data_IF_088475534777
#
_entry.id   IF_088475534777
#
_cell.length_a   1.000
_cell.length_b   1.000
_cell.length_c   1.000
_cell.angle_alpha   90.00
_cell.angle_beta   90.00
_cell.angle_gamma   90.00
#
_symmetry.space_group_name_H-M   'P 1'
#
loop_
_entity.id
_entity.type
_entity.pdbx_description
1 polymer ?
#
# COMPACT_ATOMS: atom_id res chain seq x y z
N UNK A 1 15.64 -23.95 -19.20
CA UNK A 1 16.76 -22.78 -19.04
C UNK A 1 18.01 -23.16 -20.37
N UNK A 2 18.28 -21.75 -20.29
CA UNK A 2 18.95 -21.33 -21.15
C UNK A 2 20.81 -21.28 -20.97
N UNK A 3 21.70 -21.47 -21.34
CA UNK A 3 22.92 -21.97 -20.90
C UNK A 3 23.07 -20.21 -21.25
N UNK A 4 23.12 -19.19 -20.76
CA UNK A 4 22.99 -17.36 -20.74
C UNK A 4 23.71 -16.87 -19.49
N UNK A 5 24.76 -16.75 -18.90
CA UNK A 5 25.47 -16.43 -17.69
C UNK A 5 24.76 -14.68 -17.54
N UNK A 6 24.96 -14.27 -18.18
CA UNK A 6 23.90 -12.90 -18.22
C UNK A 6 22.36 -12.90 -18.54
N UNK A 7 21.63 -13.90 -18.20
CA UNK A 7 20.72 -13.40 -18.18
C UNK A 7 19.59 -12.88 -17.43
N UNK A 8 18.97 -11.80 -17.41
CA UNK A 8 18.35 -11.02 -17.08
C UNK A 8 16.73 -10.87 -16.41
N UNK A 9 16.06 -11.25 -15.41
CA UNK A 9 14.47 -10.72 -16.02
C UNK A 9 14.26 -9.50 -16.46
N UNK A 10 13.23 -9.55 -16.78
CA UNK A 10 12.21 -8.24 -17.09
C UNK A 10 11.65 -8.04 -15.77
N UNK A 11 11.46 -6.71 -15.49
CA UNK A 11 10.39 -5.77 -14.23
C UNK A 11 9.58 -5.71 -14.93
N UNK A 12 8.57 -5.80 -14.71
CA UNK A 12 7.40 -4.57 -15.00
C UNK A 12 7.06 -3.65 -13.88
N UNK A 13 7.51 -2.84 -14.99
CA UNK A 13 7.69 -1.10 -15.11
C UNK A 13 6.56 -0.11 -14.58
N UNK A 14 5.15 -0.57 -13.68
CA UNK A 14 4.10 -0.29 -13.37
C UNK A 14 4.03 1.22 -12.88
N UNK A 15 5.12 1.11 -12.40
CA UNK A 15 5.54 2.88 -11.97
C UNK A 15 5.88 3.67 -12.66
N UNK A 16 6.08 3.96 -13.95
CA UNK A 16 6.17 4.09 -15.08
C UNK A 16 5.47 4.70 -16.29
N UNK A 17 4.30 5.76 -16.77
CA UNK A 17 3.33 5.18 -17.61
C UNK A 17 2.53 4.59 -18.35
N UNK A 18 4.33 4.41 -19.28
CA UNK A 18 4.43 3.11 -20.82
C UNK A 18 4.24 1.77 -20.14
N UNK A 19 4.51 1.96 -19.08
CA UNK A 19 4.79 0.23 -17.99
C UNK A 19 3.59 0.20 -17.42
N UNK A 20 2.49 0.86 -17.10
CA UNK A 20 1.03 0.72 -16.29
C UNK A 20 0.23 -0.08 -17.12
N UNK A 21 0.83 -1.07 -18.36
CA UNK A 21 -0.28 -1.90 -18.89
C UNK A 21 0.52 -3.64 -18.87
N UNK A 22 -0.35 -4.07 -18.86
CA UNK A 22 0.53 -5.35 -18.72
C UNK A 22 0.90 -5.42 -19.81
N UNK A 23 2.86 -6.08 -19.73
CA UNK A 23 3.34 -6.16 -20.90
C UNK A 23 3.07 -7.35 -21.75
N UNK A 24 3.40 -6.41 -23.39
CA UNK A 24 2.98 -7.39 -24.37
C UNK A 24 3.45 -8.72 -24.70
N UNK A 25 4.58 -9.00 -24.14
CA UNK A 25 5.20 -10.66 -23.94
C UNK A 25 4.56 -11.44 -23.22
N UNK A 26 3.43 -11.25 -22.56
CA UNK A 26 2.58 -12.15 -21.55
C UNK A 26 1.11 -12.02 -21.94
N UNK A 27 0.52 -11.55 -23.35
CA UNK A 27 -0.43 -11.24 -23.73
C UNK A 27 -0.16 -12.85 -25.03
N UNK A 28 0.65 -13.08 -25.24
CA UNK A 28 0.44 -13.82 -26.12
C UNK A 28 0.09 -15.45 -26.11
N UNK A 29 -1.08 -15.91 -26.44
CA UNK A 29 -0.85 -17.19 -25.72
C UNK A 29 -0.62 -18.38 -26.37
N UNK A 30 0.54 -17.98 -27.76
CA UNK A 30 1.14 -19.14 -27.60
C UNK A 30 3.01 -18.87 -27.12
N UNK A 31 2.73 -17.80 -26.20
CA UNK A 31 3.66 -17.60 -25.67
C UNK A 31 3.78 -18.45 -24.57
N UNK A 32 5.32 -18.87 -23.99
CA UNK A 32 5.32 -19.63 -22.64
C UNK A 32 5.27 -18.79 -21.48
N UNK A 33 5.28 -17.41 -21.61
CA UNK A 33 4.91 -16.76 -20.55
C UNK A 33 3.04 -15.74 -20.21
N UNK A 34 2.59 -16.63 -21.16
CA UNK A 34 0.95 -16.59 -21.57
C UNK A 34 0.63 -17.44 -19.93
N UNK A 35 -0.54 -17.06 -19.53
CA UNK A 35 -1.36 -17.05 -18.57
C UNK A 35 -2.93 -17.04 -18.64
N UNK A 36 -3.79 -18.12 -19.36
CA UNK A 36 -5.79 -18.32 -19.09
C UNK A 36 -6.08 -17.44 -17.68
N UNK A 37 -5.28 -17.43 -16.46
CA UNK A 37 -5.92 -16.78 -15.23
C UNK A 37 -5.86 -16.15 -14.88
N UNK A 38 -5.91 -14.52 -15.92
CA UNK A 38 -5.78 -13.46 -15.74
C UNK A 38 -6.98 -12.62 -15.63
N UNK A 39 -7.47 -11.73 -15.02
CA UNK A 39 -8.76 -10.61 -15.69
C UNK A 39 -9.10 -9.96 -16.78
N UNK A 40 -9.92 -10.80 -17.58
CA UNK A 40 -9.64 -10.86 -18.97
C UNK A 40 -10.26 -8.97 -19.45
N UNK A 41 -10.42 -8.71 -18.49
CA UNK A 41 -11.36 -7.03 -18.93
C UNK A 41 -9.70 -6.25 -18.57
N UNK A 42 -8.65 -6.67 -17.93
CA UNK A 42 -7.34 -5.70 -17.89
C UNK A 42 -6.38 -6.06 -18.44
N UNK A 43 -6.50 -7.04 -19.96
CA UNK A 43 -5.68 -7.65 -20.63
C UNK A 43 -5.14 -6.71 -21.27
N UNK A 44 -5.78 -5.49 -21.43
CA UNK A 44 -5.70 -3.96 -22.69
C UNK A 44 -5.60 -2.70 -21.69
N UNK A 45 -6.07 -2.60 -20.64
CA UNK A 45 -6.45 -1.56 -19.82
C UNK A 45 -4.97 -0.90 -18.54
N UNK A 46 -5.02 -0.25 -18.13
CA UNK A 46 -4.12 0.76 -17.26
C UNK A 46 -4.52 -0.09 -15.99
N UNK A 47 -3.09 -0.36 -15.60
CA UNK A 47 -3.16 -0.97 -13.90
C UNK A 47 -3.79 0.12 -13.05
N UNK A 48 -4.67 -0.45 -12.02
CA UNK A 48 -4.77 0.62 -10.75
C UNK A 48 -4.42 0.20 -9.42
N UNK A 49 -2.70 1.11 -9.56
CA UNK A 49 -2.50 0.71 -8.44
C UNK A 49 -3.41 1.25 -6.89
N UNK A 50 -4.29 1.75 -6.87
CA UNK A 50 -5.12 1.89 -5.79
C UNK A 50 -6.75 0.91 -6.35
N UNK A 51 -6.83 -0.11 -6.62
CA UNK A 51 -7.55 -0.85 -7.04
C UNK A 51 -8.59 -1.69 -6.01
N UNK A 52 -9.89 -1.28 -5.80
CA UNK A 52 -10.61 -1.94 -4.90
C UNK A 52 -11.47 -3.18 -4.86
N UNK A 53 -11.14 -4.02 -5.93
CA UNK A 53 -11.92 -4.73 -6.19
C UNK A 53 -12.92 -5.11 -7.64
N UNK A 54 -13.01 -3.29 -7.67
CA UNK A 54 -14.01 -3.50 -8.97
C UNK A 54 -12.71 -2.21 -10.21
N UNK A 55 -13.19 -2.55 -11.37
CA UNK A 55 -12.93 -1.68 -12.38
C UNK A 55 -13.14 -0.31 -11.87
N UNK A 56 -12.16 0.77 -12.21
CA UNK A 56 -12.50 2.30 -11.98
C UNK A 56 -13.09 2.82 -13.42
N UNK A 57 -14.19 3.78 -12.88
CA UNK A 57 -15.18 4.53 -14.19
C UNK A 57 -13.98 5.41 -14.58
N UNK A 58 -12.71 5.97 -13.94
CA UNK A 58 -11.80 7.12 -14.21
C UNK A 58 -11.66 6.66 -15.77
N UNK A 59 -11.33 8.06 -16.30
CA UNK A 59 -10.66 7.84 -17.47
C UNK A 59 -8.91 7.18 -17.41
N UNK A 60 -8.23 6.88 -18.72
CA UNK A 60 -6.82 6.10 -18.72
C UNK A 60 -5.96 6.97 -17.97
N UNK A 61 -6.07 8.73 -18.70
CA UNK A 61 -5.14 9.72 -18.03
C UNK A 61 -5.28 9.61 -16.16
N UNK A 62 -6.41 9.52 -15.80
CA UNK A 62 -6.75 10.28 -14.65
C UNK A 62 -5.86 8.83 -13.50
N UNK A 63 -6.39 7.53 -13.78
CA UNK A 63 -5.33 6.33 -13.43
C UNK A 63 -4.38 6.41 -13.67
N UNK A 64 -3.65 6.37 -14.38
CA UNK A 64 -2.42 7.18 -14.61
C UNK A 64 -1.59 7.93 -13.86
N UNK A 65 -2.27 9.16 -13.84
CA UNK A 65 -1.77 10.57 -12.55
C UNK A 65 -2.24 10.07 -11.38
N UNK A 66 -3.15 9.25 -10.95
CA UNK A 66 -3.52 8.53 -9.81
C UNK A 66 -2.25 7.55 -9.14
N UNK A 67 -2.05 6.47 -10.23
CA UNK A 67 -1.17 5.87 -9.87
C UNK A 67 0.76 6.49 -9.44
N UNK A 68 0.60 7.56 -10.23
CA UNK A 68 1.78 8.26 -9.82
C UNK A 68 2.06 9.01 -8.44
N UNK A 69 0.74 9.76 -7.94
CA UNK A 69 0.51 10.59 -6.73
C UNK A 69 0.32 9.19 -5.16
N UNK A 70 0.00 7.89 -6.17
CA UNK A 70 -0.20 6.87 -5.05
C UNK A 70 1.81 5.97 -4.69
N UNK A 71 2.17 6.28 -5.91
CA UNK A 71 3.69 5.61 -5.70
C UNK A 71 4.43 7.25 -5.02
N UNK A 72 4.52 8.26 -5.11
CA UNK A 72 5.01 9.05 -4.50
C UNK A 72 4.87 8.79 -2.82
N UNK A 73 3.47 8.70 -2.76
CA UNK A 73 3.06 8.81 -1.39
C UNK A 73 3.53 7.20 -0.49
N UNK A 74 3.85 6.46 -1.40
CA UNK A 74 3.73 4.98 -0.36
C UNK A 74 5.51 5.24 -0.45
N UNK A 75 6.08 5.36 -1.53
CA UNK A 75 7.77 5.75 -1.47
C UNK A 75 8.18 6.78 -0.80
N UNK A 76 7.82 7.96 -0.31
CA UNK A 76 8.50 9.31 0.43
C UNK A 76 7.67 9.46 1.57
N UNK A 77 5.96 9.86 1.15
CA UNK A 77 5.55 10.22 2.20
C UNK A 77 5.06 9.17 3.26
N UNK A 78 5.00 7.96 3.39
CA UNK A 78 4.32 7.11 3.90
C UNK A 78 5.91 5.70 4.58
N UNK A 79 7.08 6.10 3.79
CA UNK A 79 8.15 5.46 3.95
C UNK A 79 9.39 6.25 4.47
N UNK A 80 9.31 6.81 5.52
CA UNK A 80 9.92 7.76 6.76
C UNK A 80 10.43 6.86 7.44
N UNK A 81 10.38 6.12 7.69
CA UNK A 81 11.29 5.40 8.61
C UNK A 81 11.63 3.65 8.36
N UNK A 82 12.61 2.62 8.52
CA UNK A 82 12.75 1.65 7.98
C UNK A 82 11.66 0.79 8.74
N UNK A 83 11.01 1.01 9.68
CA UNK A 83 9.60 0.41 10.42
C UNK A 83 8.07 0.60 9.81
N UNK A 84 8.16 1.78 8.93
CA UNK A 84 6.91 2.41 8.17
C UNK A 84 7.40 1.58 6.44
N UNK A 85 8.48 1.20 6.11
CA UNK A 85 8.95 0.80 4.35
C UNK A 85 8.63 -0.78 4.80
N UNK A 86 9.60 -1.19 5.76
CA UNK A 86 9.58 -3.29 5.66
C UNK A 86 8.64 -3.32 6.87
N UNK A 87 8.22 -2.77 7.89
CA UNK A 87 7.53 -3.40 9.00
C UNK A 87 8.61 -3.60 10.10
N UNK A 88 7.84 -4.23 11.46
CA UNK A 88 8.43 -4.85 12.70
C UNK A 88 9.19 -6.21 11.82
N UNK A 89 10.24 -6.81 12.40
CA UNK A 89 10.62 -8.01 12.46
C UNK A 89 10.09 -8.98 13.09
N UNK A 90 8.99 -10.02 12.26
CA UNK A 90 8.26 -11.35 12.85
C UNK A 90 9.41 -11.82 13.79
N UNK A 91 9.62 -12.63 14.40
CA UNK A 91 10.39 -13.86 15.30
C UNK A 91 9.55 -15.27 15.14
N UNK A 92 10.70 -16.08 15.62
CA UNK A 92 10.53 -17.72 16.26
C UNK A 92 9.64 -17.46 17.53
N UNK A 93 8.32 -17.75 17.10
CA UNK A 93 7.31 -18.21 18.91
C UNK A 93 6.51 -17.01 18.72
N UNK A 94 6.56 -15.74 18.00
CA UNK A 94 5.73 -14.55 17.39
C UNK A 94 4.41 -15.24 16.67
N UNK A 95 3.42 -15.41 16.72
CA UNK A 95 2.26 -15.63 16.43
C UNK A 95 1.38 -14.40 15.96
N UNK A 96 1.84 -12.89 16.40
CA UNK A 96 0.97 -11.85 15.73
C UNK A 96 1.33 -11.26 14.69
N UNK A 97 0.63 -11.29 13.81
CA UNK A 97 1.03 -10.48 12.28
C UNK A 97 1.80 -9.47 12.83
N UNK A 98 3.24 -8.87 12.08
CA UNK A 98 3.34 -7.86 12.60
C UNK A 98 3.06 -6.51 11.68
N UNK A 99 2.38 -7.01 10.80
CA UNK A 99 1.62 -6.35 9.65
C UNK A 99 2.63 -5.80 8.42
N UNK A 100 2.14 -5.24 7.64
CA UNK A 100 2.83 -5.12 6.19
C UNK A 100 2.89 -3.54 6.20
N UNK A 101 4.43 -3.68 5.40
CA UNK A 101 5.05 -2.16 4.79
C UNK A 101 3.85 -1.43 4.11
N UNK A 102 4.82 -0.31 3.42
CA UNK A 102 3.75 0.67 2.83
C UNK A 102 3.70 -0.08 1.67
N UNK A 103 4.55 -0.59 0.77
CA UNK A 103 4.88 -1.10 -0.47
C UNK A 103 3.88 -2.31 -0.63
N UNK A 104 4.11 -2.91 0.63
CA UNK A 104 3.59 -4.49 0.46
C UNK A 104 2.03 -4.34 0.57
N UNK A 105 1.38 -3.64 1.31
CA UNK A 105 -0.13 -3.04 1.64
C UNK A 105 0.12 -2.76 0.21
N UNK A 106 0.41 -1.60 -0.49
CA UNK A 106 0.03 -0.73 -1.58
C UNK A 106 1.07 -0.62 -2.39
N UNK A 107 1.64 -0.15 -3.63
CA UNK A 107 0.72 -1.07 -4.24
C UNK A 107 0.38 -2.36 -4.73
N UNK A 108 1.53 -2.93 -4.50
CA UNK A 108 1.85 -4.56 -4.27
C UNK A 108 0.55 -5.38 -4.32
N UNK A 109 -0.12 -5.56 -3.28
CA UNK A 109 -1.61 -5.56 -3.15
C UNK A 109 -3.02 -5.65 -4.62
N UNK A 110 -2.58 -4.42 -5.08
CA UNK A 110 -3.76 -3.86 -5.81
C UNK A 110 -2.96 -4.37 -7.15
N UNK A 111 -1.16 -4.94 -7.73
CA UNK A 111 -1.16 -5.23 -8.88
C UNK A 111 -1.40 -6.94 -8.64
N UNK A 112 -1.19 -7.31 -7.35
CA UNK A 112 -2.25 -8.86 -7.41
C UNK A 112 -3.45 -9.34 -7.65
N UNK A 113 -3.88 -8.39 -7.20
CA UNK A 113 -5.91 -9.07 -7.51
C UNK A 113 -6.48 -7.81 -8.52
N UNK A 114 -5.47 -6.99 -9.44
CA UNK A 114 -6.05 -6.72 -10.47
C UNK A 114 -5.45 -7.46 -11.64
N UNK A 115 -4.37 -8.52 -11.23
CA UNK A 115 -3.78 -9.23 -12.98
C UNK A 115 -4.64 -10.47 -12.53
N UNK A 116 -5.08 -11.06 -11.14
CA UNK A 116 -5.67 -12.25 -10.94
C UNK A 116 -7.42 -12.51 -11.95
N UNK A 117 -7.66 -13.50 -12.14
CA UNK A 117 -9.15 -13.71 -12.69
C UNK A 117 -10.42 -13.58 -12.03
N UNK A 118 -10.97 -12.76 -12.03
CA UNK A 118 -12.12 -12.63 -11.04
C UNK A 118 -13.30 -13.51 -10.85
N UNK A 119 -13.00 -14.56 -11.67
CA UNK A 119 -13.79 -15.80 -12.12
C UNK A 119 -13.50 -17.01 -10.92
N UNK A 120 -12.20 -16.70 -10.97
CA UNK A 120 -11.86 -18.01 -9.97
C UNK A 120 -11.94 -17.84 -8.82
N UNK A 121 -12.26 -18.85 -7.79
CA UNK A 121 -12.62 -18.81 -6.50
C UNK A 121 -12.07 -17.97 -5.51
N UNK A 122 -10.45 -17.58 -5.65
CA UNK A 122 -9.62 -17.16 -5.03
C UNK A 122 -9.09 -15.91 -5.87
N UNK A 123 -9.50 -15.55 -7.10
CA UNK A 123 -8.74 -14.65 -7.93
C UNK A 123 -7.05 -15.37 -8.64
N UNK A 124 -7.38 -17.18 -8.87
CA UNK A 124 -6.14 -17.57 -9.44
C UNK A 124 -5.91 -17.04 -10.61
N UNK A 125 -4.47 -16.76 -10.93
CA UNK A 125 -3.50 -17.22 -10.56
C UNK A 125 -2.87 -16.15 -9.57
N UNK A 126 -2.55 -14.68 -9.88
CA UNK A 126 -2.33 -13.40 -9.37
C UNK A 126 -3.15 -13.05 -8.05
N UNK A 127 -4.31 -13.54 -8.04
CA UNK A 127 -5.32 -12.22 -7.08
C UNK A 127 -4.51 -13.47 -5.47
N UNK A 128 -4.16 -15.03 -5.59
CA UNK A 128 -3.77 -15.39 -3.78
C UNK A 128 -2.62 -15.90 -4.16
N UNK A 129 -2.29 -15.82 -2.94
CA UNK A 129 -0.66 -16.30 -2.76
C UNK A 129 -0.32 -17.51 -3.15
N UNK A 130 -1.32 -18.62 -2.78
CA UNK A 130 -1.25 -20.39 -3.18
C UNK A 130 -0.77 -20.58 -4.30
N UNK A 131 -1.07 -19.17 -5.72
CA UNK A 131 -1.39 -19.85 -7.12
C UNK A 131 -0.55 -18.93 -7.27
N UNK A 132 -0.02 -17.71 -7.06
CA UNK A 132 0.26 -16.46 -7.88
C UNK A 132 1.73 -16.89 -8.55
N UNK A 133 2.10 -17.72 -8.04
CA UNK A 133 3.69 -18.20 -8.63
C UNK A 133 3.75 -19.11 -9.31
N UNK A 134 2.33 -19.52 -10.28
CA UNK A 134 2.14 -19.98 -11.52
C UNK A 134 1.83 -19.27 -12.80
N UNK A 135 1.55 -17.96 -12.36
CA UNK A 135 1.55 -16.55 -13.47
C UNK A 135 3.17 -16.23 -13.79
N UNK A 136 3.47 -16.45 -14.92
CA UNK A 136 4.91 -15.87 -14.92
C UNK A 136 5.33 -14.57 -14.49
N UNK A 137 4.09 -13.72 -15.04
CA UNK A 137 4.12 -12.23 -14.57
C UNK A 137 4.51 -12.03 -13.18
N UNK A 138 4.26 -12.35 -12.32
CA UNK A 138 4.52 -12.75 -10.64
C UNK A 138 5.97 -12.47 -10.77
N UNK A 139 6.91 -12.90 -11.10
CA UNK A 139 7.97 -13.02 -11.49
C UNK A 139 8.89 -11.69 -11.98
N UNK A 140 7.78 -11.14 -12.69
CA UNK A 140 8.14 -9.71 -13.40
C UNK A 140 8.06 -8.25 -12.10
N UNK A 141 7.20 -8.78 -11.41
CA UNK A 141 6.71 -8.30 -10.24
C UNK A 141 8.00 -8.06 -9.03
N UNK A 142 8.20 -9.32 -8.77
CA UNK A 142 9.25 -9.81 -7.02
C UNK A 142 10.58 -10.17 -8.19
N UNK A 143 10.49 -10.98 -9.63
CA UNK A 143 12.18 -11.51 -9.40
C UNK A 143 11.71 -13.06 -9.18
N UNK A 144 12.31 -13.96 -10.04
CA UNK A 144 12.34 -15.38 -9.62
C UNK A 144 13.52 -15.79 -8.94
N UNK A 145 13.49 -17.27 -8.23
CA UNK A 145 14.81 -17.57 -6.96
C UNK A 145 14.54 -19.36 -7.31
N UNK A 146 15.80 -19.61 -6.93
CA UNK A 146 15.57 -21.32 -6.22
C UNK A 146 15.61 -20.94 -4.56
N UNK A 147 15.49 -22.11 -4.08
CA UNK A 147 15.34 -22.04 -3.07
C UNK A 147 16.64 -22.43 -2.39
N UNK A 148 17.65 -21.92 -1.91
CA UNK A 148 19.12 -21.82 -1.09
C UNK A 148 18.80 -21.49 0.23
N UNK A 149 19.75 -21.78 1.50
CA UNK A 149 19.93 -21.48 2.42
C UNK A 149 20.73 -19.84 2.12
N UNK A 150 19.89 -18.44 2.51
CA UNK A 150 19.74 -17.11 2.10
C UNK A 150 19.73 -16.56 3.45
N UNK A 151 20.92 -15.35 4.29
CA UNK A 151 20.72 -14.62 5.17
C UNK A 151 19.95 -12.96 4.38
N UNK A 152 18.99 -12.46 5.14
CA UNK A 152 18.82 -10.97 4.65
C UNK A 152 19.93 -9.66 4.52
N UNK A 153 20.83 -10.59 5.18
CA UNK A 153 22.00 -9.29 5.60
C UNK A 153 22.77 -9.42 4.01
N UNK A 154 22.73 -10.46 3.23
CA UNK A 154 23.60 -11.02 1.97
C UNK A 154 22.81 -10.52 0.88
N UNK A 155 21.45 -10.00 1.07
CA UNK A 155 20.86 -9.37 -0.35
C UNK A 155 20.27 -7.96 0.13
N UNK A 156 21.25 -7.23 1.00
CA UNK A 156 20.94 -5.67 1.31
C UNK A 156 21.81 -4.52 -0.10
N UNK A 157 22.49 -5.31 -0.70
CA UNK A 157 23.23 -4.71 -2.09
C UNK A 157 23.03 -6.07 -3.26
N UNK A 158 22.70 -5.11 -4.31
CA UNK A 158 22.09 -6.22 -5.53
C UNK A 158 23.54 -6.33 -6.49
N UNK A 159 24.41 -5.12 -6.10
CA UNK A 159 25.73 -5.36 -7.16
C UNK A 159 26.42 -6.57 -6.38
N UNK A 160 26.65 -7.30 -5.40
CA UNK A 160 26.80 -8.04 -4.92
C UNK A 160 26.35 -9.26 -4.95
N UNK A 161 25.02 -9.16 -5.30
CA UNK A 161 24.16 -10.65 -6.20
C UNK A 161 24.60 -10.35 -7.70
N UNK A 162 25.15 -9.45 -8.07
CA UNK A 162 25.33 -9.78 -9.41
C UNK A 162 24.41 -9.06 -10.53
N UNK A 163 23.40 -8.64 -10.02
CA UNK A 163 22.29 -7.47 -10.98
C UNK A 163 22.04 -6.15 -10.45
N UNK A 164 21.90 -5.39 -11.20
CA UNK A 164 21.21 -4.27 -11.11
C UNK A 164 19.90 -3.69 -11.77
N UNK A 165 19.14 -2.78 -11.62
CA UNK A 165 17.79 -2.24 -12.75
C UNK A 165 18.64 -1.74 -13.83
N UNK A 166 17.97 -1.75 -14.66
CA UNK A 166 18.14 -0.51 -16.25
C UNK A 166 17.92 1.11 -15.84
N UNK A 167 18.54 1.85 -15.78
CA UNK A 167 18.05 3.32 -15.29
C UNK A 167 17.36 3.48 -16.29
N UNK A 168 15.91 3.92 -15.76
CA UNK A 168 14.51 4.39 -16.64
C UNK A 168 14.43 5.69 -15.44
N UNK A 169 13.59 5.98 -16.61
CA UNK A 169 12.65 7.50 -15.14
C UNK A 169 11.88 7.35 -14.44
N UNK A 170 11.79 8.05 -13.61
CA UNK A 170 10.77 7.62 -12.34
C UNK A 170 10.06 8.96 -12.08
N UNK A 171 9.39 9.02 -13.12
CA UNK A 171 8.17 10.23 -13.55
C UNK A 171 7.11 10.25 -12.11
N UNK A 172 6.92 9.61 -11.03
CA UNK A 172 6.47 9.46 -9.79
C UNK A 172 7.07 10.55 -8.38
N UNK A 173 8.62 10.85 -8.75
CA UNK A 173 9.07 12.04 -8.22
C UNK A 173 9.05 13.50 -7.89
N UNK A 174 8.28 13.41 -8.98
CA UNK A 174 7.45 14.47 -9.32
C UNK A 174 5.79 14.78 -9.02
N UNK A 175 5.23 13.89 -8.86
CA UNK A 175 3.79 13.39 -8.74
C UNK A 175 3.69 13.74 -6.45
N UNK A 176 3.77 15.17 -5.93
CA UNK A 176 3.96 15.00 -4.74
C UNK A 176 2.68 15.77 -4.60
N UNK A 177 1.53 14.52 -4.07
CA UNK A 177 0.38 15.11 -3.10
C UNK A 177 0.06 16.63 -3.10
N UNK A 178 -1.23 17.11 -3.02
CA UNK A 178 -1.74 18.73 -2.60
C UNK A 178 -2.34 18.40 -1.82
N UNK A 179 -2.45 19.51 -0.44
CA UNK A 179 -3.84 19.55 -0.20
C UNK A 179 -4.76 20.15 -0.83
N UNK A 180 -6.15 19.61 -0.46
CA UNK A 180 -7.59 20.07 -1.24
C UNK A 180 -7.81 21.24 -0.31
N UNK A 181 -7.52 21.56 1.12
CA UNK A 181 -8.09 22.73 1.84
C UNK A 181 -6.99 22.54 3.38
N UNK A 182 -6.96 23.63 3.36
CA UNK A 182 -5.85 23.92 4.75
C UNK A 182 -6.52 24.73 5.72
N UNK A 183 -6.14 24.33 6.60
CA UNK A 183 -6.29 24.74 8.03
C UNK A 183 -8.22 24.69 8.30
N UNK A 184 -8.55 23.24 7.90
CA UNK A 184 -10.01 23.10 8.56
C UNK A 184 -10.53 23.38 9.68
N UNK A 185 -12.02 23.93 9.80
CA UNK A 185 -13.02 24.35 10.84
C UNK A 185 -13.25 22.57 10.91
N UNK A 186 -12.76 21.51 12.02
CA UNK A 186 -13.09 20.15 11.84
C UNK A 186 -14.72 20.26 12.48
N UNK A 187 -15.49 19.34 12.02
CA UNK A 187 -16.75 19.02 12.66
C UNK A 187 -16.71 18.50 13.72
N UNK A 188 -17.62 18.75 14.47
CA UNK A 188 -17.85 17.41 15.88
C UNK A 188 -17.83 15.93 15.87
N UNK A 189 -16.65 15.23 16.03
CA UNK A 189 -16.97 14.20 15.83
C UNK A 189 -16.69 13.18 17.56
N UNK A 190 -16.85 12.31 17.48
CA UNK A 190 -16.35 10.90 18.86
C UNK A 190 -15.03 11.19 18.85
N UNK A 191 -15.42 10.72 19.89
CA UNK A 191 -13.39 10.46 20.19
C UNK A 191 -13.16 8.37 20.17
N UNK A 192 -11.64 7.98 19.88
CA UNK A 192 -11.97 6.47 19.37
C UNK A 192 -11.91 5.52 20.19
N UNK A 193 -11.96 6.55 22.04
CA UNK A 193 -13.05 5.43 22.65
C UNK A 193 -14.06 5.22 22.75
N UNK A 194 -15.26 6.36 22.46
CA UNK A 194 -16.29 5.96 22.07
C UNK A 194 -16.91 5.62 20.82
N UNK A 195 -15.99 5.03 20.01
CA UNK A 195 -16.51 4.30 18.47
C UNK A 195 -16.09 3.20 18.65
N UNK A 196 -14.46 2.36 19.17
CA UNK A 196 -13.79 1.43 19.40
C UNK A 196 -14.00 0.64 20.46
N UNK A 197 -14.25 -0.94 20.04
CA UNK A 197 -14.13 -1.90 18.74
C UNK A 197 -15.07 -1.18 18.39
N UNK A 198 -14.94 -1.49 16.92
CA UNK A 198 -16.33 -1.79 15.87
C UNK A 198 -15.83 -2.53 14.85
N UNK A 199 -17.14 -2.70 14.07
CA UNK A 199 -17.07 -3.61 12.46
C UNK A 199 -16.95 -1.78 11.61
N UNK A 200 -15.95 -1.72 10.16
CA UNK A 200 -16.02 -1.00 9.46
C UNK A 200 -17.42 -1.29 8.65
N UNK A 201 -18.65 -1.23 8.87
CA UNK A 201 -19.69 -1.00 7.84
C UNK A 201 -19.63 -0.07 6.57
N UNK A 202 -19.86 0.78 7.46
CA UNK A 202 -18.82 2.64 6.48
C UNK A 202 -18.44 3.12 7.04
N UNK A 203 -18.34 4.32 6.38
CA UNK A 203 -17.52 5.40 6.53
C UNK A 203 -17.71 5.77 8.18
N UNK A 204 -16.34 6.06 8.90
CA UNK A 204 -16.71 6.05 10.32
C UNK A 204 -15.41 7.28 10.77
N UNK A 205 -16.00 8.74 11.23
CA UNK A 205 -14.57 9.64 11.56
C UNK A 205 -14.42 9.69 12.82
N UNK A 206 -13.29 10.11 13.67
CA UNK A 206 -13.16 10.36 14.91
C UNK A 206 -11.85 11.29 14.82
N UNK A 207 -12.33 12.08 16.34
CA UNK A 207 -11.34 12.90 16.45
C UNK A 207 -10.24 12.37 17.64
N UNK A 208 -8.93 12.01 17.00
CA UNK A 208 -7.85 11.90 17.40
C UNK A 208 -6.71 13.32 17.79
N UNK A 209 -6.41 12.42 19.24
CA UNK A 209 -5.70 13.59 19.93
C UNK A 209 -4.03 13.07 19.57
N UNK A 210 -3.49 14.11 19.57
CA UNK A 210 -2.20 14.01 19.20
C UNK A 210 -1.55 13.72 20.93
N UNK A 211 -0.22 13.29 20.74
CA UNK A 211 0.77 13.42 21.66
C UNK A 211 0.96 15.02 22.08
N UNK A 212 1.48 15.48 21.42
CA UNK A 212 2.27 16.59 21.53
C UNK A 212 1.20 17.77 20.41
N UNK A 213 1.10 19.23 20.73
CA UNK A 213 0.29 20.35 19.97
C UNK A 213 1.43 20.59 18.61
N UNK A 214 2.51 21.12 19.15
CA UNK A 214 3.71 21.28 18.36
C UNK A 214 4.69 20.86 18.65
N UNK A 215 5.74 19.81 17.22
CA UNK A 215 6.69 19.51 17.19
C UNK A 215 7.84 20.86 17.13
N UNK A 216 9.33 20.75 17.52
CA UNK A 216 9.88 21.93 16.88
C UNK A 216 10.76 20.62 15.75
N UNK A 217 11.43 21.93 14.68
CA UNK A 217 12.05 20.89 13.60
C UNK A 217 13.08 20.04 13.78
N UNK A 218 13.74 19.87 14.86
CA UNK A 218 14.51 19.57 15.41
C UNK A 218 13.72 17.77 16.21
N UNK A 219 12.45 18.00 16.68
CA UNK A 219 11.90 16.49 16.96
C UNK A 219 11.43 15.92 15.70
N UNK A 220 10.95 16.22 14.65
CA UNK A 220 10.49 16.14 13.63
C UNK A 220 11.57 15.29 12.41
N UNK A 221 12.93 15.63 12.87
CA UNK A 221 13.77 15.15 12.23
C UNK A 221 14.25 13.52 13.32
N UNK A 222 14.42 13.44 14.25
CA UNK A 222 14.44 12.41 15.49
C UNK A 222 13.60 11.54 15.18
N UNK A 223 12.54 12.24 15.16
CA UNK A 223 10.69 11.21 15.57
C UNK A 223 9.77 11.18 14.12
N UNK A 224 9.07 10.35 13.98
CA UNK A 224 8.02 10.13 13.02
C UNK A 224 6.75 10.67 13.38
N UNK A 225 5.71 11.47 13.88
CA UNK A 225 4.55 11.24 14.35
C UNK A 225 3.78 10.69 13.16
N UNK A 226 3.19 9.54 14.14
CA UNK A 226 2.58 8.43 13.37
C UNK A 226 0.87 7.84 13.80
N UNK A 227 0.15 7.96 12.56
CA UNK A 227 -1.18 7.30 13.18
C UNK A 227 -0.91 5.94 13.30
N UNK A 228 -1.49 5.30 14.03
CA UNK A 228 -1.77 3.64 14.36
C UNK A 228 -3.18 3.39 14.31
N UNK A 229 -3.39 2.47 13.34
CA UNK A 229 -4.93 1.79 13.26
C UNK A 229 -4.12 0.23 13.87
N UNK A 230 -5.25 -0.10 15.15
CA UNK A 230 -4.31 -1.22 16.02
C UNK A 230 -5.95 -2.18 15.89
N UNK A 231 -5.64 -3.69 16.12
CA UNK A 231 -6.50 -4.63 15.75
C UNK A 231 -7.59 -4.78 14.89
N UNK A 232 -7.15 -4.64 13.64
CA UNK A 232 -7.45 -5.11 12.20
C UNK A 232 -7.91 -6.06 12.46
N UNK A 233 -8.65 -6.87 12.46
CA UNK A 233 -9.49 -7.98 12.24
C UNK A 233 -10.00 -8.72 10.89
N UNK A 234 -9.74 -9.42 10.38
CA UNK A 234 -10.39 -9.45 9.23
C UNK A 234 -9.92 -11.23 8.54
N UNK A 235 -10.78 -11.39 7.73
CA UNK A 235 -10.36 -12.87 6.91
C UNK A 235 -9.14 -12.64 5.67
N UNK A 236 -8.34 -13.41 6.28
CA UNK A 236 -7.07 -13.23 5.03
C UNK A 236 -7.50 -14.29 4.15
N UNK A 237 -8.32 -14.71 4.04
CA UNK A 237 -9.23 -15.91 2.36
C UNK A 237 -9.87 -14.57 2.00
N UNK A 238 -10.04 -13.12 2.33
CA UNK A 238 -10.56 -12.55 1.54
C UNK A 238 -9.98 -11.45 1.30
N UNK A 239 -10.14 -10.52 0.00
CA UNK A 239 -9.74 -9.18 0.02
C UNK A 239 -10.27 -8.12 0.31
N UNK A 240 -9.65 -7.52 1.61
CA UNK A 240 -9.91 -6.18 2.39
C UNK A 240 -9.50 -5.43 2.04
N UNK A 241 -10.17 -3.86 1.79
CA UNK A 241 -9.69 -2.53 1.66
C UNK A 241 -10.71 -1.92 2.46
N UNK A 242 -9.91 -0.51 3.24
CA UNK A 242 -10.38 0.59 3.57
C UNK A 242 -9.13 1.68 3.45
N UNK A 243 -9.65 2.82 2.93
CA UNK A 243 -8.74 4.06 3.01
C UNK A 243 -8.88 5.00 4.16
N UNK A 244 -7.85 5.65 4.27
CA UNK A 244 -7.44 6.33 5.74
C UNK A 244 -7.07 8.17 5.16
N UNK A 245 -8.30 8.63 5.87
CA UNK A 245 -8.19 9.84 5.56
C UNK A 245 -7.70 10.69 6.84
N UNK A 246 -7.30 11.70 6.89
CA UNK A 246 -7.01 12.96 8.13
C UNK A 246 -6.99 14.37 7.47
N UNK A 247 -7.48 14.80 8.32
CA UNK A 247 -8.17 15.89 8.37
C UNK A 247 -9.23 16.00 6.54
N UNK A 248 -10.37 15.36 6.62
CA UNK A 248 -11.00 15.65 5.30
C UNK A 248 -12.56 14.98 5.39
N UNK A 249 -13.28 15.76 5.55
CA UNK A 249 -14.79 15.58 6.20
C UNK A 249 -15.70 15.37 4.97
N UNK A 250 -15.02 15.86 3.62
CA UNK A 250 -15.42 14.58 2.75
C UNK A 250 -14.63 14.38 1.46
N UNK A 251 -14.20 12.45 2.45
CA UNK A 251 -13.59 11.83 1.83
C UNK A 251 -13.60 11.52 0.42
N UNK A 252 -15.09 11.49 -0.08
CA UNK A 252 -15.05 11.17 -1.58
C UNK A 252 -14.69 12.27 -2.64
N UNK A 253 -14.28 13.62 -2.08
CA UNK A 253 -13.70 14.33 -3.02
C UNK A 253 -12.48 14.55 -3.04
N UNK A 254 -12.10 13.43 -1.99
CA UNK A 254 -10.36 13.51 -1.68
C UNK A 254 -9.50 11.97 -2.57
N UNK A 255 -9.09 12.04 -3.68
CA UNK A 255 -8.53 10.79 -4.04
C UNK A 255 -6.86 10.94 -4.05
N UNK A 256 -6.27 10.06 -4.37
CA UNK A 256 -4.73 10.14 -4.21
C UNK A 256 -4.08 11.16 -4.51
N UNK A 257 -4.28 12.53 -5.23
CA UNK A 257 -3.55 13.72 -5.60
C UNK A 257 -3.93 14.87 -4.72
N UNK A 258 -4.60 14.36 -3.61
CA UNK A 258 -4.47 15.22 -2.20
C UNK A 258 -3.91 14.56 -0.88
N UNK A 259 -3.07 15.57 -0.29
CA UNK A 259 -2.37 15.37 1.44
C UNK A 259 -3.78 14.72 1.99
N UNK A 260 -4.62 14.79 2.03
CA UNK A 260 -5.52 14.05 3.10
C UNK A 260 -5.94 12.71 3.32
N UNK A 261 -5.25 11.92 1.96
CA UNK A 261 -5.73 10.70 1.90
C UNK A 261 -4.11 10.15 2.07
N UNK A 262 -3.90 9.24 3.29
CA UNK A 262 -3.14 8.98 3.51
C UNK A 262 -2.38 7.65 2.85
N UNK A 263 -3.36 6.77 2.67
CA UNK A 263 -3.36 5.57 1.97
C UNK A 263 -4.63 4.80 2.59
N UNK A 264 -4.35 3.05 2.08
CA UNK A 264 -5.28 2.02 2.21
C UNK A 264 -4.50 1.35 3.10
N UNK A 265 -5.11 0.40 4.05
CA UNK A 265 -5.08 -1.29 4.68
C UNK A 265 -5.72 -1.97 2.94
N UNK A 266 -5.13 -3.16 3.00
CA UNK A 266 -5.57 -3.81 1.61
C UNK A 266 -4.94 -5.38 2.67
N UNK A 267 -5.39 -6.18 1.89
CA UNK A 267 -5.09 -8.02 2.10
C UNK A 267 -5.31 -8.46 0.44
N UNK A 268 -4.17 -9.56 0.28
CA UNK A 268 -4.17 -10.25 -0.78
C UNK A 268 -4.58 -11.17 -0.61
N UNK A 269 -6.10 -12.76 -1.08
CA UNK A 269 -6.57 -13.58 -0.43
C UNK A 269 -5.38 -14.61 -0.04
N UNK A 270 -5.37 -15.30 0.98
CA UNK A 270 -4.18 -16.29 0.86
C UNK A 270 -5.45 -17.57 0.84
N UNK A 271 -4.78 -18.94 0.09
CA UNK A 271 -5.77 -19.98 -0.06
C UNK A 271 -6.52 -20.45 0.79
N UNK A 272 -6.47 -19.75 2.12
CA UNK A 272 -7.36 -20.45 3.12
C UNK A 272 -7.89 -19.45 3.99
N UNK A 273 -9.15 -19.73 4.38
CA UNK A 273 -9.30 -18.65 5.50
C UNK A 273 -9.02 -19.25 7.12
N UNK A 274 -8.52 -18.12 7.48
CA UNK A 274 -8.27 -17.60 8.97
C UNK A 274 -8.66 -16.13 9.47
N UNK A 275 -9.10 -16.22 10.64
CA UNK A 275 -8.84 -14.34 11.27
C UNK A 275 -7.39 -14.12 11.55
N UNK A 276 -7.13 -13.00 10.76
CA UNK A 276 -5.70 -13.07 11.35
C UNK A 276 -6.03 -11.18 12.13
N UNK A 277 -5.02 -10.76 12.94
CA UNK A 277 -5.23 -9.42 13.56
C UNK A 277 -3.84 -8.45 13.28
N UNK A 278 -3.92 -7.47 12.56
CA UNK A 278 -2.46 -6.81 12.65
C UNK A 278 -2.82 -5.29 12.77
N UNK A 279 -1.90 -4.53 12.68
CA UNK A 279 -1.71 -3.33 12.61
C UNK A 279 -1.36 -2.35 11.94
N UNK A 280 -1.73 -1.48 10.85
CA UNK A 280 -1.73 -0.28 9.85
C UNK A 280 -0.86 0.75 10.90
N UNK A 281 -0.24 1.31 10.01
CA UNK A 281 1.19 2.93 10.66
C UNK A 281 0.50 3.68 9.40
N UNK A 282 0.82 5.17 9.88
CA UNK A 282 0.92 6.03 8.67
C UNK A 282 1.84 7.33 8.98
N UNK A 283 2.94 7.74 8.42
CA UNK A 283 3.50 9.02 8.85
C UNK A 283 2.80 10.07 8.57
N UNK A 284 2.32 10.86 9.67
CA UNK A 284 1.65 11.82 9.33
C UNK A 284 2.61 13.38 9.83
N UNK A 285 3.95 13.58 9.79
CA UNK A 285 4.51 14.64 10.50
C UNK A 285 4.51 15.29 9.30
N UNK A 286 4.44 15.26 7.95
CA UNK A 286 4.79 16.38 6.24
C UNK A 286 3.44 16.66 6.39
N UNK A 287 2.62 15.68 6.34
CA UNK A 287 0.98 15.69 5.97
C UNK A 287 0.58 17.01 6.89
N UNK A 288 0.29 16.55 8.16
CA UNK A 288 0.27 17.80 9.44
C UNK A 288 0.90 19.18 8.97
N UNK A 289 2.04 19.10 8.42
CA UNK A 289 2.79 20.37 7.59
C UNK A 289 1.74 21.20 6.75
N UNK A 290 1.61 20.46 5.58
CA UNK A 290 1.03 20.30 4.37
C UNK A 290 -0.50 21.25 4.57
N UNK A 291 -1.12 20.30 5.55
CA UNK A 291 -2.54 20.82 5.51
C UNK A 291 -2.98 21.89 7.06
N UNK A 292 -1.73 22.40 7.53
CA UNK A 292 -1.72 23.49 8.08
C UNK A 292 -1.93 22.93 9.66
N UNK A 293 -1.80 22.16 10.06
CA UNK A 293 -2.66 21.43 11.17
C UNK A 293 -1.37 21.32 12.24
N UNK A 294 -0.19 21.77 12.20
CA UNK A 294 0.78 21.16 12.51
C UNK A 294 0.77 21.64 14.42
N UNK A 295 -0.43 22.92 14.62
CA UNK A 295 -0.46 23.15 15.73
C UNK A 295 -2.07 22.82 16.57
N UNK A 296 -2.81 21.70 15.69
CA UNK A 296 -4.16 21.63 15.81
C UNK A 296 -3.92 20.70 17.33
N UNK A 297 -4.71 20.64 18.33
CA UNK A 297 -4.60 19.12 19.33
C UNK A 297 -5.07 17.88 18.82
N UNK A 298 -5.70 18.07 18.42
CA UNK A 298 -6.57 16.67 17.77
C UNK A 298 -6.49 16.71 15.72
N UNK A 299 -6.95 15.56 15.85
CA UNK A 299 -6.98 15.69 14.06
C UNK A 299 -8.45 14.53 13.51
N UNK A 300 -8.91 14.66 12.70
CA UNK A 300 -9.88 14.26 12.09
C UNK A 300 -9.44 13.43 11.49
N UNK A 301 -10.01 11.46 11.70
CA UNK A 301 -9.49 10.73 10.92
C UNK A 301 -10.48 9.70 10.69
N UNK A 302 -10.93 9.62 9.27
CA UNK A 302 -11.58 8.92 8.81
C UNK A 302 -11.62 7.89 7.78
N UNK A 303 -12.16 6.65 8.24
CA UNK A 303 -11.64 5.72 7.65
C UNK A 303 -13.11 4.89 6.40
N UNK A 304 -12.61 4.39 5.83
CA UNK A 304 -13.27 4.77 4.58
C UNK A 304 -13.83 2.47 3.93
N UNK A 305 -14.73 1.93 4.00
CA UNK A 305 -14.62 0.88 3.92
C UNK A 305 -14.61 0.69 2.10
N UNK A 306 -13.82 -0.30 1.60
CA UNK A 306 -13.73 -0.30 0.12
C UNK A 306 -14.13 -1.34 -0.63
N UNK A 307 -14.17 -2.66 0.39
CA UNK A 307 -14.48 -3.96 0.61
C UNK A 307 -15.44 -4.47 1.93
N UNK A 308 -14.55 -6.18 1.60
CA UNK A 308 -15.22 -6.98 3.14
C UNK A 308 -15.27 -6.37 4.53
N UNK A 309 -15.48 -6.86 5.43
CA UNK A 309 -16.10 -6.41 6.45
C UNK A 309 -14.56 -6.48 7.69
N UNK A 310 -14.36 -5.67 7.98
CA UNK A 310 -12.99 -5.43 8.64
C UNK A 310 -13.40 -4.73 10.47
N UNK A 311 -13.06 -5.38 11.45
CA UNK A 311 -12.89 -4.77 13.20
C UNK A 311 -11.96 -4.42 13.61
N UNK A 312 -11.66 -2.93 13.81
CA UNK A 312 -10.89 -2.45 14.23
C UNK A 312 -10.73 -2.02 16.03
N UNK A 313 -9.99 -2.46 16.78
CA UNK A 313 -10.18 -2.18 17.32
C UNK A 313 -9.30 -0.53 18.76
N UNK A 314 -9.29 0.27 17.39
CA UNK A 314 -8.78 1.57 17.70
C UNK A 314 -7.81 2.34 17.18
N UNK A 315 -7.93 3.51 17.24
CA UNK A 315 -7.11 4.80 16.09
C UNK A 315 -5.97 5.40 17.51
N UNK A 316 -5.10 5.94 16.87
CA UNK A 316 -4.16 6.69 18.15
C UNK A 316 -3.35 7.64 17.17
N UNK A 317 -2.77 8.23 17.94
CA UNK A 317 -1.63 8.88 17.45
C UNK A 317 0.18 8.96 18.32
N UNK A 318 1.13 8.40 17.99
CA UNK A 318 1.99 7.58 18.43
C UNK A 318 3.27 8.29 17.61
N UNK A 319 4.79 8.11 18.31
CA UNK A 319 5.90 8.81 18.22
C UNK A 319 6.61 7.21 17.46
N UNK A 320 7.01 7.21 16.32
CA UNK A 320 8.04 6.17 15.89
C UNK A 320 9.43 7.18 15.96
N UNK A 321 10.29 6.70 16.70
CA UNK A 321 11.61 7.31 16.89
C UNK A 321 13.03 6.49 16.39
N UNK A 322 12.79 5.70 15.04
CA UNK A 322 13.68 4.95 14.16
C UNK A 322 13.82 5.02 13.09
N UNK A 323 13.56 7.06 12.58
CA UNK A 323 13.74 7.80 11.77
C UNK A 323 15.21 7.84 11.36
N UNK A 324 15.63 7.37 10.45
CA UNK A 324 17.56 7.75 10.11
C UNK A 324 17.33 8.82 9.66
N UNK A 325 18.57 9.83 10.18
CA UNK A 325 18.93 10.62 9.92
C UNK A 325 19.52 10.74 7.98
N UNK A 326 18.82 11.20 6.98
CA UNK A 326 19.08 11.38 5.84
C UNK A 326 20.66 12.06 5.99
#
# INVERSE_FOLDING_TARGET
MVDNDTFALPFWNWDNPPGMFLPVIFKDSSSPLYDSLRNPSHLNTVLDLSYEGTDSKDSTTTVIRNNLYLMYKQMVTQSTTPLSFFKKAFRAGETSDPGAGSIETSPHTNVHVWTGDPNESHGEDMGSFDSAGRDPTFYCHHANAKPVKVYVKDCLDTSVLGYTYQTVDIPWLNSKPSPRRTAIALPTAPTPSQVFPTTLEKAITVLVKRPKKKSTKTEKQKAEEVLEISGIQYNIGEFVKFDVYINEDTPDESGPEKTELLGSFTNVPHGHSMISTTTKSYAISEVLQELGADEFESVLVTLVPKSSTITISGVKIKYDNTKVSA
#
